data_IF_783286751010
#
_entry.id   IF_783286751010
#
_cell.length_a   1.000
_cell.length_b   1.000
_cell.length_c   1.000
_cell.angle_alpha   90.00
_cell.angle_beta   90.00
_cell.angle_gamma   90.00
#
_symmetry.space_group_name_H-M   'P 1'
#
loop_
_entity.id
_entity.type
_entity.pdbx_description
1 polymer ?
#
# COMPACT_ATOMS: atom_id res chain seq x y z
N UNK A 1 2.22 10.21 24.78
CA UNK A 1 0.92 9.86 24.03
C UNK A 1 1.50 10.22 22.11
N UNK A 2 1.56 11.29 21.90
CA UNK A 2 1.35 11.73 20.81
C UNK A 2 3.16 11.25 19.89
N UNK A 3 3.84 11.29 20.64
CA UNK A 3 5.72 10.56 20.61
C UNK A 3 5.53 8.96 20.31
N UNK A 4 4.58 8.28 21.58
CA UNK A 4 4.47 6.41 21.28
C UNK A 4 3.69 6.40 19.71
N UNK A 5 2.60 7.09 19.43
CA UNK A 5 2.09 7.02 18.23
C UNK A 5 3.06 6.94 16.72
N UNK A 6 4.10 7.78 16.94
CA UNK A 6 5.20 8.24 16.37
C UNK A 6 6.11 7.06 16.11
N UNK A 7 6.42 6.63 17.25
CA UNK A 7 7.04 5.63 17.36
C UNK A 7 7.27 4.22 16.59
N UNK A 8 5.95 3.76 17.57
CA UNK A 8 5.10 2.58 17.12
C UNK A 8 4.91 2.60 15.84
N UNK A 9 4.72 3.65 14.83
CA UNK A 9 4.29 3.94 13.25
C UNK A 9 5.96 3.95 12.75
N UNK A 10 7.08 4.59 13.49
CA UNK A 10 7.84 4.49 12.53
C UNK A 10 8.95 3.10 12.45
N UNK A 11 8.57 1.64 13.95
CA UNK A 11 9.01 0.84 14.02
C UNK A 11 7.76 -0.26 13.20
N UNK A 12 7.06 0.32 12.93
CA UNK A 12 6.03 -0.82 12.23
C UNK A 12 6.33 -0.40 10.95
N UNK A 13 6.21 0.83 10.40
CA UNK A 13 7.06 1.15 8.98
C UNK A 13 8.58 0.39 8.58
N UNK A 14 9.16 0.43 9.88
CA UNK A 14 10.81 -0.42 9.92
C UNK A 14 10.42 -1.62 9.19
N UNK A 15 9.67 -2.03 10.11
CA UNK A 15 8.76 -3.81 9.64
C UNK A 15 9.03 -4.14 8.39
N UNK A 16 7.43 -2.64 7.92
CA UNK A 16 6.74 -3.45 6.67
C UNK A 16 7.90 -2.96 5.60
N UNK A 17 8.30 -2.06 5.95
CA UNK A 17 9.52 -1.55 4.87
C UNK A 17 11.03 -2.65 4.46
N UNK A 18 11.09 -2.88 5.48
CA UNK A 18 11.94 -4.15 5.60
C UNK A 18 11.63 -5.54 4.55
N UNK A 19 10.62 -5.74 5.02
CA UNK A 19 9.55 -7.04 4.45
C UNK A 19 9.94 -6.42 2.85
N UNK A 20 8.72 -5.53 2.66
CA UNK A 20 8.78 -4.75 1.23
C UNK A 20 10.14 -4.97 0.18
N UNK A 21 11.47 -4.70 1.25
CA UNK A 21 12.61 -4.09 0.15
C UNK A 21 12.94 -5.81 -0.02
N UNK A 22 12.71 -6.58 0.77
CA UNK A 22 13.27 -8.11 1.07
C UNK A 22 12.55 -8.59 -0.42
N UNK A 23 11.45 -8.84 -0.28
CA UNK A 23 10.39 -9.08 -1.24
C UNK A 23 10.99 -8.20 -2.88
N UNK A 24 10.70 -7.36 -2.83
CA UNK A 24 11.77 -6.52 -3.97
C UNK A 24 13.08 -6.99 -4.52
N UNK A 25 13.90 -7.12 -3.34
CA UNK A 25 14.93 -7.91 -4.06
C UNK A 25 15.45 -9.03 -4.48
N UNK A 26 14.05 -9.62 -4.09
CA UNK A 26 14.30 -11.40 -4.03
C UNK A 26 13.02 -11.41 -5.34
N UNK A 27 12.46 -11.15 -5.32
CA UNK A 27 11.01 -11.30 -6.80
C UNK A 27 10.90 -10.46 -7.58
N UNK A 28 10.91 -8.81 -7.34
CA UNK A 28 10.80 -8.30 -7.68
C UNK A 28 11.60 -7.73 -8.85
N UNK A 29 13.36 -7.63 -8.35
CA UNK A 29 14.22 -7.58 -9.30
C UNK A 29 14.36 -8.91 -10.26
N UNK A 30 14.00 -9.67 -9.93
CA UNK A 30 14.25 -11.14 -10.83
C UNK A 30 13.16 -10.76 -12.42
N UNK A 31 11.62 -10.01 -12.25
CA UNK A 31 11.60 -9.65 -13.24
C UNK A 31 12.00 -8.38 -14.23
N UNK A 32 12.22 -7.54 -13.13
CA UNK A 32 13.65 -6.94 -13.65
C UNK A 32 14.43 -7.46 -15.15
N UNK A 33 15.26 -8.08 -14.20
CA UNK A 33 16.29 -8.83 -14.89
C UNK A 33 15.70 -9.80 -16.36
N UNK A 34 14.36 -10.49 -16.48
CA UNK A 34 13.48 -11.01 -17.50
C UNK A 34 13.24 -9.65 -18.16
N UNK A 35 13.03 -8.45 -17.84
CA UNK A 35 12.44 -7.76 -18.77
C UNK A 35 14.67 -7.25 -19.38
N UNK A 36 15.25 -6.87 -19.05
CA UNK A 36 16.61 -6.69 -19.40
C UNK A 36 17.06 -7.75 -20.65
N UNK A 37 16.83 -9.13 -20.38
CA UNK A 37 16.82 -9.93 -20.92
C UNK A 37 15.76 -9.86 -22.51
N UNK A 38 15.22 -9.53 -22.55
CA UNK A 38 14.07 -9.17 -24.08
C UNK A 38 14.92 -7.88 -24.24
N UNK A 39 15.10 -7.10 -23.64
CA UNK A 39 15.89 -5.84 -24.56
C UNK A 39 17.36 -5.98 -25.19
N UNK A 40 17.73 -6.76 -24.38
CA UNK A 40 19.58 -6.91 -24.36
C UNK A 40 19.51 -8.16 -25.80
N UNK A 41 18.60 -9.00 -26.48
CA UNK A 41 18.07 -9.40 -27.61
C UNK A 41 18.13 -8.11 -28.91
N UNK A 42 18.68 -7.19 -28.81
CA UNK A 42 18.58 -6.38 -30.01
C UNK A 42 19.89 -5.70 -29.67
N UNK A 43 20.46 -5.33 -28.81
CA UNK A 43 21.74 -5.01 -28.43
C UNK A 43 22.82 -5.84 -27.84
N UNK A 44 23.92 -5.82 -29.16
CA UNK A 44 25.39 -6.13 -28.44
C UNK A 44 25.99 -5.37 -27.56
N UNK A 45 26.28 -6.69 -26.60
CA UNK A 45 27.21 -6.36 -25.86
C UNK A 45 27.13 -5.20 -24.60
N UNK A 46 26.50 -5.27 -23.62
CA UNK A 46 26.35 -4.31 -22.32
C UNK A 46 26.22 -5.64 -21.30
N UNK A 47 27.01 -5.79 -20.42
CA UNK A 47 26.31 -6.40 -18.87
C UNK A 47 25.82 -5.50 -18.41
N UNK A 48 24.90 -6.06 -16.84
CA UNK A 48 24.82 -4.95 -16.37
C UNK A 48 25.12 -3.69 -15.51
N UNK A 49 24.46 -2.53 -16.01
CA UNK A 49 24.98 -1.45 -15.43
C UNK A 49 25.25 -1.81 -13.87
N UNK A 50 24.88 -1.97 -13.26
CA UNK A 50 24.71 -2.46 -11.79
C UNK A 50 24.11 -3.58 -11.34
N UNK A 51 25.51 -3.87 -10.42
CA UNK A 51 25.64 -5.42 -9.85
C UNK A 51 24.35 -5.65 -9.35
N UNK A 52 23.97 -6.91 -9.06
CA UNK A 52 22.93 -7.64 -8.70
C UNK A 52 23.22 -7.37 -6.90
N UNK A 53 24.17 -6.88 -6.30
CA UNK A 53 24.06 -6.67 -4.46
C UNK A 53 23.38 -4.99 -4.54
N UNK A 54 24.41 -4.58 -5.81
CA UNK A 54 23.62 -2.99 -5.42
C UNK A 54 22.45 -2.43 -5.52
N UNK A 55 21.63 -3.71 -6.79
CA UNK A 55 20.30 -3.50 -7.33
C UNK A 55 19.74 -4.23 -5.94
N UNK A 56 19.44 -5.01 -5.12
CA UNK A 56 19.15 -5.50 -4.07
C UNK A 56 19.45 -4.86 -2.29
N UNK A 57 20.35 -3.94 -2.35
CA UNK A 57 20.97 -3.28 -1.46
C UNK A 57 19.90 -1.37 -1.42
N UNK A 58 19.80 -1.55 -2.83
CA UNK A 58 18.61 -0.42 -3.42
C UNK A 58 17.36 -0.75 -3.36
N UNK A 59 16.91 -1.90 -3.36
CA UNK A 59 15.29 -2.20 -3.30
C UNK A 59 15.16 -2.84 -1.27
N UNK A 60 15.80 -2.51 -0.60
CA UNK A 60 15.64 -3.21 0.75
C UNK A 60 15.96 -1.55 1.32
N UNK A 61 16.83 -1.12 0.24
CA UNK A 61 17.09 0.77 1.15
C UNK A 61 15.53 1.40 0.64
N UNK A 62 15.16 1.60 -0.92
CA UNK A 62 13.70 2.20 -0.79
C UNK A 62 12.57 1.61 -0.22
N UNK A 63 12.99 0.46 -0.14
CA UNK A 63 11.53 -0.57 0.60
C UNK A 63 11.09 -0.15 2.13
N UNK A 64 12.84 0.05 2.98
CA UNK A 64 12.43 1.03 3.92
C UNK A 64 11.91 2.31 4.56
N UNK A 65 12.80 3.23 3.24
CA UNK A 65 12.57 4.68 2.98
C UNK A 65 10.90 5.13 2.99
N UNK A 66 10.10 3.89 2.21
CA UNK A 66 8.67 4.18 2.20
C UNK A 66 7.84 3.14 3.07
N UNK A 67 8.75 2.53 3.47
CA UNK A 67 7.77 1.90 4.89
C UNK A 67 7.98 2.97 6.35
N UNK A 68 8.70 3.20 6.58
CA UNK A 68 9.33 4.61 7.32
C UNK A 68 8.02 5.94 7.14
N UNK A 69 8.24 6.21 5.63
CA UNK A 69 6.99 7.31 5.12
C UNK A 69 5.81 6.77 5.62
N UNK A 70 5.34 6.19 5.11
CA UNK A 70 4.02 5.65 5.32
C UNK A 70 3.81 5.00 6.52
N UNK A 71 4.74 4.34 7.49
CA UNK A 71 4.56 4.62 9.14
C UNK A 71 4.79 5.22 9.83
N UNK A 72 5.39 6.45 9.65
CA UNK A 72 4.90 7.61 10.46
C UNK A 72 4.54 8.64 9.86
N UNK A 73 4.13 8.51 8.22
CA UNK A 73 2.89 9.57 8.32
C UNK A 73 1.29 9.11 7.98
N UNK A 74 1.29 7.77 7.89
CA UNK A 74 -0.27 7.30 8.05
C UNK A 74 -0.49 6.75 9.78
N UNK A 75 0.59 5.27 10.03
CA UNK A 75 0.39 5.08 11.16
C UNK A 75 0.47 6.26 12.86
N UNK A 76 1.84 6.57 12.36
CA UNK A 76 2.05 7.81 13.17
C UNK A 76 1.08 8.90 13.50
N UNK A 77 0.95 9.44 12.70
CA UNK A 77 0.06 10.79 12.74
C UNK A 77 -0.95 10.51 12.08
N UNK A 78 -1.59 9.96 10.95
CA UNK A 78 -2.60 9.97 10.66
C UNK A 78 -3.40 8.71 11.53
N UNK A 79 -3.35 7.88 12.43
CA UNK A 79 -4.00 7.06 13.40
C UNK A 79 -3.87 7.87 14.30
N UNK A 80 -3.29 8.75 15.34
CA UNK A 80 -3.41 9.49 16.21
C UNK A 80 -4.70 10.24 15.97
N UNK A 81 -4.85 10.84 14.76
CA UNK A 81 -5.90 11.97 14.51
C UNK A 81 -7.14 11.06 14.13
N UNK A 82 -7.18 9.70 13.39
CA UNK A 82 -8.24 9.19 12.48
C UNK A 82 -8.54 8.53 13.38
N UNK A 83 -8.24 7.94 14.27
CA UNK A 83 -8.23 6.32 15.78
C UNK A 83 -10.15 6.57 15.71
N UNK A 84 -10.61 7.95 16.68
CA UNK A 84 -11.74 8.25 16.90
C UNK A 84 -12.49 7.74 15.32
N UNK A 85 -12.18 8.16 14.93
CA UNK A 85 -12.91 7.55 13.51
C UNK A 85 -13.08 6.76 12.66
N UNK A 86 -12.50 5.52 13.04
CA UNK A 86 -11.93 4.58 12.12
C UNK A 86 -12.94 3.45 12.49
N UNK A 87 -13.44 2.59 11.66
CA UNK A 87 -14.43 1.60 11.70
C UNK A 87 -14.14 0.71 12.83
N UNK A 88 -14.57 0.11 13.69
CA UNK A 88 -14.17 -1.05 14.63
C UNK A 88 -13.06 -0.93 15.79
N UNK A 89 -12.74 -1.51 16.29
CA UNK A 89 -11.56 -1.07 17.58
C UNK A 89 -10.23 -2.09 17.07
N UNK A 90 -9.02 -2.17 17.52
CA UNK A 90 -8.01 -2.64 17.86
C UNK A 90 -7.46 -2.81 15.93
N UNK A 91 -7.24 -3.99 15.77
CA UNK A 91 -6.69 -4.82 14.33
C UNK A 91 -7.66 -3.83 13.55
N UNK A 92 -9.45 -3.58 13.74
CA UNK A 92 -9.84 -3.66 12.63
C UNK A 92 -9.74 -2.46 12.30
N UNK A 93 -9.62 -1.86 12.84
CA UNK A 93 -9.92 0.14 12.15
C UNK A 93 -8.08 0.24 12.46
N UNK A 94 -7.41 -0.16 12.19
CA UNK A 94 -5.84 -0.65 11.60
C UNK A 94 -5.50 -0.72 9.78
N UNK A 95 -6.34 -2.15 10.05
CA UNK A 95 -6.71 -2.63 8.45
C UNK A 95 -7.60 -1.61 8.12
N UNK A 96 -8.15 -0.72 8.26
CA UNK A 96 -9.06 -0.10 7.87
C UNK A 96 -8.26 0.84 7.44
N UNK A 97 -7.70 1.58 8.08
CA UNK A 97 -6.31 2.70 8.03
C UNK A 97 -5.55 1.91 6.32
N UNK A 98 -5.33 0.55 6.89
CA UNK A 98 -4.08 0.72 5.76
C UNK A 98 -4.75 0.31 4.31
N UNK A 99 -6.42 0.33 4.26
CA UNK A 99 -6.68 -0.42 3.27
C UNK A 99 -7.44 1.10 2.42
N UNK A 100 -7.62 2.30 3.70
CA UNK A 100 -7.64 3.84 2.72
C UNK A 100 -6.37 4.28 2.74
N UNK A 101 -5.60 3.94 2.86
CA UNK A 101 -3.74 4.16 2.61
C UNK A 101 -3.91 3.89 1.38
N UNK A 102 -3.47 2.32 1.48
CA UNK A 102 -2.95 1.80 -0.20
C UNK A 102 -4.63 2.06 -1.61
N UNK A 103 -5.53 2.39 -0.62
CA UNK A 103 -6.53 2.90 -2.17
C UNK A 103 -6.21 4.44 -2.18
N UNK A 104 -5.88 5.12 -1.43
CA UNK A 104 -5.48 6.48 -2.01
C UNK A 104 -3.93 6.63 -2.46
N UNK A 105 -2.91 5.90 -1.92
CA UNK A 105 -1.74 5.95 -2.58
C UNK A 105 -1.20 5.02 -3.87
N UNK A 106 -1.89 3.95 -3.80
CA UNK A 106 -2.01 3.12 -4.83
C UNK A 106 -3.16 2.54 -5.77
N UNK A 107 -3.92 2.18 -4.88
CA UNK A 107 -5.22 1.42 -5.42
C UNK A 107 -5.78 2.56 -6.59
N UNK A 108 -6.28 3.42 -6.23
CA UNK A 108 -6.61 4.66 -7.11
C UNK A 108 -6.41 5.30 -8.12
N UNK A 109 -4.99 5.27 -7.91
CA UNK A 109 -4.22 5.86 -9.44
C UNK A 109 -3.59 4.55 -10.14
N UNK A 110 -3.47 3.65 -9.52
CA UNK A 110 -3.36 2.34 -10.55
C UNK A 110 -4.56 1.84 -11.49
N UNK A 111 -5.80 2.30 -11.12
CA UNK A 111 -6.60 1.70 -11.76
C UNK A 111 -6.30 2.78 -13.35
N UNK A 112 -5.66 4.30 -13.32
CA UNK A 112 -6.07 4.63 -14.22
C UNK A 112 -4.43 4.78 -15.17
N UNK A 113 -3.29 4.64 -13.79
CA UNK A 113 -2.17 4.42 -14.57
C UNK A 113 -1.76 3.22 -13.79
N UNK A 114 -2.18 2.12 -14.24
CA UNK A 114 -1.18 0.66 -14.06
C UNK A 114 0.41 0.80 -13.56
N UNK A 115 1.20 0.16 -12.86
CA UNK A 115 2.52 -0.07 -12.71
C UNK A 115 3.17 -0.84 -14.26
N UNK A 116 4.17 0.03 -14.61
CA UNK A 116 4.64 -0.66 -15.65
C UNK A 116 6.07 -1.07 -15.57
N UNK A 117 6.50 -2.32 -16.06
CA UNK A 117 7.89 -3.04 -15.99
C UNK A 117 8.71 -1.54 -17.05
N UNK A 118 9.88 -1.69 -16.22
CA UNK A 118 10.96 -0.88 -16.94
C UNK A 118 10.92 -0.78 -18.50
N UNK A 119 11.34 0.42 -19.27
CA UNK A 119 11.64 0.14 -20.73
C UNK A 119 10.24 0.04 -21.73
N UNK A 120 9.34 0.71 -20.73
CA UNK A 120 7.85 0.85 -21.15
C UNK A 120 7.62 2.08 -21.45
N UNK A 121 7.48 2.78 -22.90
CA UNK A 121 6.85 3.68 -23.07
C UNK A 121 5.21 4.08 -22.47
N UNK A 122 4.99 5.61 -22.62
CA UNK A 122 3.83 5.95 -22.17
C UNK A 122 3.21 7.27 -23.02
N UNK A 123 2.36 6.82 -23.63
CA UNK A 123 1.78 8.06 -24.45
C UNK A 123 1.67 9.27 -24.36
N UNK A 124 1.27 9.42 -22.64
CA UNK A 124 0.91 10.85 -22.10
C UNK A 124 2.10 11.03 -21.70
N UNK A 125 2.17 12.59 -21.52
CA UNK A 125 3.49 13.58 -20.81
C UNK A 125 3.42 12.85 -19.69
N UNK A 126 4.83 12.87 -18.94
CA UNK A 126 5.33 12.96 -17.62
C UNK A 126 4.48 14.12 -16.61
N UNK A 127 4.50 15.08 -17.13
CA UNK A 127 3.75 15.97 -16.26
C UNK A 127 2.57 15.80 -16.20
N UNK A 128 1.57 15.12 -17.24
CA UNK A 128 -0.11 14.95 -17.27
C UNK A 128 -0.29 13.61 -16.43
N UNK A 129 0.81 13.14 -16.43
CA UNK A 129 0.82 11.69 -15.52
C UNK A 129 0.86 11.80 -14.02
N UNK A 130 1.50 12.80 -13.41
CA UNK A 130 2.04 13.27 -11.99
C UNK A 130 -0.04 13.97 -11.74
N UNK A 131 0.14 14.88 -12.79
CA UNK A 131 -1.27 15.03 -12.14
C UNK A 131 -2.13 14.46 -12.07
N UNK A 132 -2.77 13.54 -13.29
CA UNK A 132 -3.52 11.92 -13.20
C UNK A 132 -3.11 11.54 -11.89
N UNK A 133 -2.20 11.13 -11.43
CA UNK A 133 -1.61 10.43 -10.18
C UNK A 133 -1.85 10.98 -9.18
N UNK A 134 -1.76 12.46 -8.72
CA UNK A 134 -2.28 13.28 -7.74
C UNK A 134 -3.66 13.65 -7.67
N UNK A 135 -4.60 13.69 -8.73
CA UNK A 135 -6.02 13.95 -9.00
C UNK A 135 -6.65 12.31 -8.72
N UNK A 136 -6.07 11.08 -8.57
CA UNK A 136 -6.33 9.81 -8.42
C UNK A 136 -6.11 9.44 -7.17
N UNK A 137 -5.30 9.79 -6.45
CA UNK A 137 -4.76 10.29 -5.16
C UNK A 137 -5.81 10.45 -4.39
N UNK A 138 -6.12 12.00 -4.69
CA UNK A 138 -7.04 13.39 -4.02
C UNK A 138 -8.96 12.30 -4.22
N UNK A 139 -9.16 11.67 -5.05
CA UNK A 139 -10.09 10.73 -5.50
C UNK A 139 -9.85 9.62 -4.67
N UNK A 140 -8.97 9.39 -4.71
CA UNK A 140 -9.12 7.95 -3.76
C UNK A 140 -9.20 8.21 -1.77
N UNK A 141 -8.43 9.24 -1.54
CA UNK A 141 -8.77 10.25 -0.61
C UNK A 141 -10.25 10.17 -0.05
N UNK A 142 -10.87 10.58 -1.12
CA UNK A 142 -12.49 11.13 -0.85
C UNK A 142 -13.31 9.78 -0.56
N UNK A 143 -13.00 8.53 -1.75
CA UNK A 143 -13.63 7.78 -1.30
C UNK A 143 -13.70 6.85 -0.52
N UNK A 144 -12.25 6.26 0.08
CA UNK A 144 -12.07 6.06 1.48
C UNK A 144 -12.69 6.80 2.61
N UNK A 145 -12.69 8.47 2.55
CA UNK A 145 -13.35 8.89 3.50
C UNK A 145 -14.82 8.68 3.76
N UNK A 146 -15.66 9.06 2.02
CA UNK A 146 -16.54 8.23 2.24
C UNK A 146 -17.20 7.08 2.61
N UNK A 147 -16.20 6.15 2.42
CA UNK A 147 -16.72 4.35 2.64
C UNK A 147 -16.73 4.83 4.33
N UNK A 148 -16.01 5.28 5.36
CA UNK A 148 -15.47 5.39 6.81
C UNK A 148 -16.67 6.15 7.47
N UNK A 149 -17.53 7.16 6.67
CA UNK A 149 -18.75 7.83 6.74
C UNK A 149 -19.67 7.50 6.51
N UNK A 150 -19.90 6.48 5.14
CA UNK A 150 -21.32 5.45 5.27
C UNK A 150 -21.02 4.47 6.37
N UNK A 151 -20.20 3.95 6.48
CA UNK A 151 -19.75 2.48 7.41
C UNK A 151 -20.92 3.15 9.38
N UNK A 152 -20.41 4.48 9.38
CA UNK A 152 -20.57 5.26 10.48
C UNK A 152 -22.10 5.28 10.66
N UNK A 153 -22.67 6.00 9.70
CA UNK A 153 -23.65 6.51 9.42
C UNK A 153 -25.08 5.51 9.76
N UNK A 154 -24.74 4.45 8.64
CA UNK A 154 -25.19 3.09 8.76
C UNK A 154 -25.15 2.27 10.17
N UNK A 155 -24.63 2.52 10.93
CA UNK A 155 -24.20 1.35 12.28
C UNK A 155 -25.47 0.56 12.73
N UNK A 156 -26.29 1.37 12.90
CA UNK A 156 -27.74 0.59 13.41
C UNK A 156 -28.24 0.51 12.32
N UNK A 157 -28.16 0.39 10.97
CA UNK A 157 -28.59 -0.87 10.25
C UNK A 157 -28.16 -2.33 9.54
N UNK A 158 -29.23 -3.27 9.35
CA UNK A 158 -28.90 -4.43 8.93
C UNK A 158 -27.26 -4.51 7.96
N UNK A 159 -26.57 -5.49 7.86
CA UNK A 159 -25.56 -5.57 7.89
C UNK A 159 -25.08 -5.83 6.40
N UNK A 160 -26.35 -6.11 5.87
CA UNK A 160 -26.63 -5.79 4.16
C UNK A 160 -26.53 -4.24 3.90
N UNK A 161 -27.34 -3.44 4.26
CA UNK A 161 -27.17 -2.45 3.65
C UNK A 161 -26.05 -1.13 4.53
N UNK A 162 -25.59 -2.00 5.63
CA UNK A 162 -23.80 -1.13 5.97
C UNK A 162 -23.19 -2.04 4.90
N UNK A 163 -22.64 -2.92 4.45
CA UNK A 163 -22.26 -2.94 3.55
C UNK A 163 -22.25 -2.40 2.35
N UNK A 164 -23.73 -2.34 1.90
CA UNK A 164 -23.94 -1.67 0.57
C UNK A 164 -23.40 -0.20 0.48
N UNK A 165 -23.69 0.13 1.43
CA UNK A 165 -23.67 1.79 1.81
C UNK A 165 -21.55 1.96 1.77
N UNK A 166 -21.22 1.15 2.57
CA UNK A 166 -20.17 1.33 2.03
C UNK A 166 -19.09 1.07 1.30
N UNK A 167 -19.61 0.29 0.36
CA UNK A 167 -19.29 -0.19 -0.89
C UNK A 167 -19.46 1.02 -1.86
N UNK A 168 -20.89 1.80 -1.89
CA UNK A 168 -21.37 2.38 -2.63
C UNK A 168 -20.38 3.62 -3.27
N UNK A 169 -19.36 4.39 -2.15
CA UNK A 169 -18.70 5.12 -3.33
C UNK A 169 -17.47 4.92 -3.63
N UNK A 170 -17.00 3.36 -3.68
CA UNK A 170 -16.24 2.96 -4.59
C UNK A 170 -16.77 3.31 -6.18
N UNK A 171 -18.07 3.21 -6.42
CA UNK A 171 -18.47 3.40 -7.87
C UNK A 171 -17.46 4.42 -8.36
N UNK A 172 -17.34 5.63 -7.81
CA UNK A 172 -16.24 6.81 -8.11
C UNK A 172 -15.23 6.86 -8.73
N UNK A 173 -14.62 5.10 -8.26
CA UNK A 173 -13.14 4.80 -8.57
C UNK A 173 -13.61 4.60 -9.97
N UNK A 174 -14.59 3.68 -10.85
CA UNK A 174 -15.28 3.76 -12.28
C UNK A 174 -15.77 5.07 -12.79
N UNK A 175 -16.11 5.88 -12.23
CA UNK A 175 -15.99 7.15 -12.73
C UNK A 175 -14.65 7.67 -12.89
N UNK A 176 -13.90 7.87 -12.10
CA UNK A 176 -12.74 8.41 -12.15
C UNK A 176 -11.50 7.46 -13.34
N UNK A 177 -11.77 6.66 -13.55
CA UNK A 177 -11.78 5.47 -14.73
C UNK A 177 -12.36 5.77 -16.04
N UNK A 178 -13.47 5.65 -16.43
CA UNK A 178 -13.91 6.25 -17.71
C UNK A 178 -14.33 7.84 -17.90
N UNK A 179 -13.35 8.30 -17.16
CA UNK A 179 -13.04 9.93 -17.48
C UNK A 179 -11.49 10.23 -17.79
N UNK A 180 -10.96 9.50 -17.26
CA UNK A 180 -9.19 9.45 -17.43
C UNK A 180 -9.06 9.28 -18.69
N UNK A 181 -7.97 10.21 -19.58
CA UNK A 181 -7.70 9.98 -21.10
C UNK A 181 -6.72 8.47 -21.47
N UNK A 182 -6.88 7.97 -22.67
CA UNK A 182 -6.39 6.94 -22.74
C UNK A 182 -4.81 7.28 -22.51
N UNK A 183 -4.30 6.24 -22.03
CA UNK A 183 -2.63 6.19 -22.13
C UNK A 183 -2.17 5.14 -22.48
N UNK A 184 -2.07 4.98 -23.97
CA UNK A 184 -1.31 3.56 -24.57
C UNK A 184 0.05 3.11 -24.49
N UNK A 185 0.46 2.11 -23.96
CA UNK A 185 1.64 1.54 -23.31
C UNK A 185 2.14 1.15 -24.37
N UNK A 186 3.28 0.70 -24.73
CA UNK A 186 3.90 -0.23 -25.49
C UNK A 186 5.51 -0.48 -24.47
N UNK A 187 5.47 -1.89 -25.36
CA UNK A 187 7.06 -2.03 -24.32
C UNK A 187 7.68 -3.58 -25.22
N UNK A 188 8.71 -3.96 -24.31
CA UNK A 188 9.17 -4.84 -25.53
C UNK A 188 9.08 -6.50 -24.97
N UNK A 189 7.94 -6.51 -23.96
CA UNK A 189 8.15 -7.57 -23.15
C UNK A 189 6.40 -8.09 -23.65
N UNK A 190 6.44 -9.77 -23.71
CA UNK A 190 4.97 -9.96 -23.70
C UNK A 190 4.06 -9.30 -22.82
N UNK A 191 2.64 -9.51 -23.08
CA UNK A 191 1.63 -8.81 -21.98
C UNK A 191 1.74 -9.99 -21.25
N UNK A 192 1.49 -11.25 -20.98
CA UNK A 192 1.96 -12.06 -19.94
C UNK A 192 2.90 -11.55 -19.07
N UNK A 193 3.86 -11.42 -19.51
CA UNK A 193 4.96 -10.72 -18.34
C UNK A 193 4.86 -9.82 -17.71
N UNK A 194 4.17 -8.62 -18.70
CA UNK A 194 3.85 -6.97 -18.28
C UNK A 194 2.70 -6.88 -16.95
N UNK A 195 1.90 -8.46 -17.10
CA UNK A 195 0.68 -8.53 -16.03
C UNK A 195 1.18 -9.35 -14.65
N UNK A 196 1.96 -9.98 -15.30
CA UNK A 196 2.88 -10.75 -14.18
C UNK A 196 3.28 -9.65 -12.91
N UNK A 197 4.44 -8.74 -13.48
CA UNK A 197 4.83 -7.79 -12.76
C UNK A 197 4.13 -7.01 -12.37
N UNK A 198 2.83 -6.27 -12.84
CA UNK A 198 1.48 -5.66 -12.45
C UNK A 198 1.28 -6.02 -10.77
N UNK A 199 1.04 -7.15 -11.22
CA UNK A 199 0.20 -8.17 -9.69
C UNK A 199 1.50 -8.48 -8.28
N UNK A 200 2.62 -8.53 -9.24
CA UNK A 200 3.79 -8.42 -8.17
C UNK A 200 3.96 -7.10 -7.61
N UNK A 201 3.86 -6.09 -8.33
CA UNK A 201 3.80 -4.92 -7.42
C UNK A 201 2.54 -4.59 -6.85
N UNK A 202 1.75 -5.04 -7.08
CA UNK A 202 0.12 -5.10 -6.15
C UNK A 202 0.13 -5.93 -4.80
N UNK A 203 0.47 -7.29 -5.36
CA UNK A 203 1.08 -7.64 -4.12
C UNK A 203 2.15 -7.13 -2.91
N UNK A 204 3.44 -6.75 -3.39
CA UNK A 204 4.18 -6.06 -2.83
C UNK A 204 3.79 -5.42 -1.82
N UNK A 205 2.83 -4.16 -2.13
CA UNK A 205 2.19 -3.19 -1.58
C UNK A 205 1.39 -3.27 -0.95
N UNK A 206 0.50 -4.35 -1.00
CA UNK A 206 -0.68 -4.89 -0.18
C UNK A 206 -0.12 -5.59 1.19
N UNK A 207 1.32 -6.49 0.57
CA UNK A 207 2.19 -6.73 1.80
C UNK A 207 2.60 -5.77 3.17
N UNK A 208 3.30 -4.75 2.27
CA UNK A 208 3.13 -3.68 3.14
C UNK A 208 2.69 -3.12 4.17
N UNK A 209 1.30 -2.54 3.42
CA UNK A 209 0.48 -1.80 4.71
C UNK A 209 -0.25 -2.85 4.84
N UNK A 210 -0.66 -3.93 4.94
CA UNK A 210 -1.03 -4.93 6.16
C UNK A 210 0.41 -5.26 6.99
N UNK A 211 1.57 -5.36 6.55
CA UNK A 211 2.64 -5.83 7.49
C UNK A 211 3.01 -4.60 8.29
N UNK A 212 2.69 -3.01 8.00
CA UNK A 212 2.57 -1.78 9.01
C UNK A 212 1.56 -2.10 9.66
N UNK A 213 0.65 -2.40 9.00
CA UNK A 213 -0.79 -2.50 10.38
C UNK A 213 -0.89 -3.45 10.98
N UNK A 214 -0.53 -4.71 11.02
CA UNK A 214 -0.08 -5.82 12.08
C UNK A 214 0.97 -5.76 12.98
N UNK A 215 1.99 -5.11 12.65
CA UNK A 215 3.15 -5.04 13.45
C UNK A 215 2.85 -3.54 14.20
N UNK A 216 1.87 -2.53 14.05
CA UNK A 216 1.49 -1.59 14.71
C UNK A 216 0.57 -1.82 15.37
N UNK A 217 -0.42 -2.79 15.02
CA UNK A 217 -1.38 -3.14 16.41
C UNK A 217 -0.59 -3.86 17.02
N UNK A 218 0.47 -4.66 17.35
CA UNK A 218 0.89 -5.87 17.79
C UNK A 218 1.96 -4.87 18.86
N UNK A 219 2.24 -3.80 18.55
CA UNK A 219 3.01 -2.59 19.61
C UNK A 219 1.70 -1.87 20.14
N UNK A 220 0.84 -2.09 19.69
CA UNK A 220 -0.62 -0.98 20.47
C UNK A 220 -1.09 -1.84 21.57
N UNK A 221 -0.99 -2.88 21.43
CA UNK A 221 -1.31 -4.09 22.71
C UNK A 221 -0.64 -3.84 24.06
N UNK A 222 -1.86 -3.68 25.01
CA UNK A 222 -1.23 -3.43 26.23
C UNK A 222 -0.62 -4.61 26.91
N UNK A 223 0.50 -4.46 27.22
CA UNK A 223 1.39 -6.01 27.85
C UNK A 223 0.29 -6.39 28.73
N UNK A 224 -0.01 -7.58 28.48
CA UNK A 224 -0.94 -8.49 29.84
C UNK A 224 0.03 -8.39 30.92
N UNK A 225 0.15 -7.56 32.12
CA UNK A 225 0.22 -7.12 33.31
C UNK A 225 0.29 -8.56 33.89
N UNK A 226 1.36 -9.40 34.02
CA UNK A 226 1.59 -10.48 34.88
C UNK A 226 0.95 -10.62 36.13
N UNK A 227 0.45 -9.68 36.76
CA UNK A 227 0.05 -9.04 38.10
C UNK A 227 -1.59 -9.36 37.66
N UNK A 228 -2.27 -9.96 36.50
CA UNK A 228 -3.83 -10.30 36.79
C UNK A 228 -3.71 -11.84 36.20
N UNK A 229 -2.37 -12.40 36.08
CA UNK A 229 -2.71 -13.69 36.53
C UNK A 229 -2.44 -14.22 37.81
N UNK A 230 -2.31 -13.35 39.08
CA UNK A 230 -1.75 -13.38 40.08
C UNK A 230 -3.04 -13.93 41.41
N UNK A 231 -3.88 -13.45 40.86
CA UNK A 231 -5.34 -13.80 41.70
C UNK A 231 -5.58 -15.01 42.54
N UNK A 232 -5.30 -15.46 43.21
CA UNK A 232 -5.77 -16.84 43.93
C UNK A 232 -7.08 -16.87 44.13
N UNK A 233 -7.60 -17.59 43.52
CA UNK A 233 -8.95 -18.22 44.11
C UNK A 233 -9.05 -18.30 45.76
N UNK A 234 -9.09 -17.08 46.38
CA UNK A 234 -9.79 -18.01 47.69
C UNK A 234 -11.22 -18.23 47.83
N UNK A 235 -10.69 -19.98 47.51
CA UNK A 235 -12.58 -20.51 47.90
C UNK A 235 -12.90 -20.11 49.38
N UNK A 236 -13.62 -19.97 49.70
CA UNK A 236 -14.71 -20.34 51.48
C UNK A 236 -16.16 -20.03 50.71
#
# INVERSE_FOLDING_TARGET
MATDYLERGALAGLAGGLCYGLFQATVGNSFTVGVETFESGHSHGGGPVVDGVTTAAVSVGGGVLWGLLFGIAVFGIGYYFLEPALPGSGVTGRLALAAAGFLTVSGAPWLVLPPQPPGFEQALATDTRLALYAGTMGVGALVSTACVLAYRRTANRQTAVRTLATALPLALLAVAVALAPANPVTGPVPATLAAAYRWTVVFGQVGLWATIAAVHGWLGEPELTTAELSYPTSAD
#
